data_IF_082843905164
#
_entry.id   IF_082843905164
#
_cell.length_a   1.000
_cell.length_b   1.000
_cell.length_c   1.000
_cell.angle_alpha   90.00
_cell.angle_beta   90.00
_cell.angle_gamma   90.00
#
_symmetry.space_group_name_H-M   'P 1'
#
loop_
_entity.id
_entity.type
_entity.pdbx_description
1 polymer ?
#
# COMPACT_ATOMS: atom_id res chain seq x y z
N UNK A 1 15.43 -9.54 10.63
CA UNK A 1 15.04 -8.71 9.36
C UNK A 1 13.49 -8.95 8.34
N UNK A 2 12.84 -8.10 8.48
CA UNK A 2 11.52 -7.89 7.92
C UNK A 2 11.39 -8.35 6.82
N UNK A 3 10.43 -9.64 6.61
CA UNK A 3 10.21 -10.36 5.46
C UNK A 3 9.98 -9.99 4.33
N UNK A 4 9.22 -8.90 4.40
CA UNK A 4 9.02 -7.36 3.17
C UNK A 4 9.60 -6.30 3.44
N UNK A 5 10.53 -5.31 2.54
CA UNK A 5 10.46 -4.07 2.41
C UNK A 5 9.77 -2.99 3.19
N UNK A 6 8.50 -3.45 3.03
CA UNK A 6 7.65 -1.88 3.56
C UNK A 6 6.41 -3.07 4.09
N UNK A 7 6.22 -2.43 4.90
CA UNK A 7 4.43 -2.94 5.61
C UNK A 7 3.26 -3.10 4.55
N UNK A 8 3.13 -2.11 3.25
CA UNK A 8 2.24 -1.95 2.20
C UNK A 8 2.59 -3.65 2.10
N UNK A 9 3.64 -3.78 1.45
CA UNK A 9 4.14 -5.12 0.85
C UNK A 9 3.19 -6.78 1.55
N UNK A 10 3.57 -6.66 2.77
CA UNK A 10 2.94 -7.60 3.98
C UNK A 10 1.27 -7.39 3.77
N UNK A 11 0.88 -6.08 4.24
CA UNK A 11 -0.54 -6.06 4.49
C UNK A 11 -1.28 -6.82 3.01
N UNK A 12 -0.47 -6.16 1.71
CA UNK A 12 -0.92 -6.77 0.43
C UNK A 12 -0.93 -8.06 0.62
N UNK A 13 0.29 -8.91 0.87
CA UNK A 13 0.43 -10.01 0.77
C UNK A 13 -0.12 -11.30 1.64
N UNK A 14 -0.71 -11.00 3.11
CA UNK A 14 -0.82 -12.08 4.00
C UNK A 14 -2.11 -11.20 4.54
N UNK A 15 -2.41 -9.99 4.57
CA UNK A 15 -3.86 -9.95 5.06
C UNK A 15 -4.93 -9.90 4.20
N UNK A 16 -5.03 -8.23 2.98
CA UNK A 16 -5.52 -8.51 2.00
C UNK A 16 -5.87 -9.55 1.25
N UNK A 17 -4.78 -10.41 0.88
CA UNK A 17 -4.49 -11.73 0.02
C UNK A 17 -4.48 -10.89 -1.69
N UNK A 18 -4.31 -10.10 -1.86
CA UNK A 18 -4.91 -9.30 -3.88
C UNK A 18 -3.68 -9.00 -4.82
N UNK A 19 -3.87 -8.63 -5.81
CA UNK A 19 -2.89 -8.38 -6.87
C UNK A 19 -2.27 -6.78 -6.76
N UNK A 20 -1.15 -6.41 -7.61
CA UNK A 20 -1.02 -4.66 -6.78
C UNK A 20 -2.06 -4.16 -7.83
N UNK A 21 -2.39 -4.70 -8.84
CA UNK A 21 -3.74 -4.56 -9.87
C UNK A 21 -5.09 -3.65 -9.53
N UNK A 22 -5.09 -4.62 -8.14
CA UNK A 22 -6.01 -4.40 -7.26
C UNK A 22 -6.39 -3.08 -6.53
N UNK A 23 -4.52 -2.51 -6.08
CA UNK A 23 -4.91 -1.18 -5.30
C UNK A 23 -4.79 0.03 -6.14
N UNK A 24 -4.30 -0.51 -7.54
CA UNK A 24 -4.14 1.14 -8.48
C UNK A 24 -5.47 1.01 -8.74
N UNK A 25 -6.38 0.18 -8.97
CA UNK A 25 -7.42 0.34 -9.62
C UNK A 25 -8.52 1.24 -8.79
N UNK A 26 -8.18 1.43 -7.39
CA UNK A 26 -8.85 2.40 -6.69
C UNK A 26 -8.28 3.93 -6.61
N UNK A 27 -7.19 3.82 -7.04
CA UNK A 27 -5.76 5.30 -7.10
C UNK A 27 -6.22 5.71 -8.90
N UNK A 28 -5.28 6.68 -8.71
CA UNK A 28 -4.76 7.53 -9.96
C UNK A 28 -3.69 7.06 -10.40
N UNK A 29 -2.70 6.11 -9.07
CA UNK A 29 -1.31 6.12 -9.87
C UNK A 29 -1.14 4.30 -10.35
N UNK A 30 0.00 4.05 -11.35
CA UNK A 30 0.07 3.01 -11.81
C UNK A 30 0.47 1.56 -10.90
N UNK A 31 0.13 0.39 -11.26
CA UNK A 31 0.62 -0.58 -10.95
C UNK A 31 1.80 -0.96 -10.63
N UNK A 32 2.78 -0.23 -10.86
CA UNK A 32 4.54 0.01 -11.27
C UNK A 32 4.42 0.87 -9.86
N UNK A 33 3.64 2.19 -9.70
CA UNK A 33 3.85 2.74 -8.73
C UNK A 33 3.93 2.30 -7.58
N UNK A 34 2.49 1.16 -7.70
CA UNK A 34 2.38 0.62 -6.61
C UNK A 34 3.48 -0.53 -5.82
N UNK A 35 4.69 -1.46 -6.73
CA UNK A 35 5.23 -2.19 -7.15
C UNK A 35 7.02 -1.43 -6.18
N UNK A 36 6.93 -0.12 -6.75
CA UNK A 36 7.90 0.60 -6.46
C UNK A 36 7.75 1.30 -5.13
N UNK A 37 6.25 1.40 -4.65
CA UNK A 37 6.16 1.89 -3.21
C UNK A 37 6.56 0.29 -2.09
N UNK A 38 6.08 -0.54 -2.62
CA UNK A 38 6.08 -1.84 -1.96
C UNK A 38 7.42 -2.52 -1.73
N UNK A 39 8.26 -2.29 -2.76
CA UNK A 39 9.75 -2.77 -2.76
C UNK A 39 10.49 -1.61 -2.07
N UNK A 40 10.37 -0.88 -1.03
CA UNK A 40 10.56 0.22 -0.70
C UNK A 40 11.59 1.44 -1.17
N UNK A 41 11.28 1.64 -2.59
CA UNK A 41 11.42 2.87 -2.97
C UNK A 41 10.58 4.21 -2.72
N UNK A 42 11.32 5.42 -2.69
CA UNK A 42 10.65 6.91 -2.64
C UNK A 42 9.51 6.97 -3.34
N UNK A 43 8.31 7.93 -2.94
CA UNK A 43 7.05 7.86 -3.59
C UNK A 43 6.85 9.29 -3.25
N UNK A 44 5.96 9.73 -3.66
CA UNK A 44 5.81 11.36 -3.63
C UNK A 44 4.65 10.74 -2.25
N UNK A 45 4.99 12.32 -2.03
CA UNK A 45 3.37 12.40 -0.87
C UNK A 45 1.84 12.32 -1.43
N UNK A 46 1.48 12.77 -2.16
CA UNK A 46 0.34 12.36 -2.80
C UNK A 46 0.28 11.17 -2.82
N UNK A 47 1.30 9.80 -4.15
CA UNK A 47 0.60 8.40 -4.16
C UNK A 47 1.09 8.25 -2.81
N UNK A 48 1.64 8.70 -2.09
CA UNK A 48 1.01 7.76 -0.77
C UNK A 48 0.24 7.55 0.27
N UNK A 49 -0.78 8.91 -0.44
CA UNK A 49 -1.75 9.33 0.24
C UNK A 49 -2.92 8.14 -0.67
N UNK A 50 -2.77 8.59 -1.56
CA UNK A 50 -3.55 7.79 -2.40
C UNK A 50 -3.37 6.02 -2.18
N UNK A 51 -2.36 5.44 -2.19
CA UNK A 51 -2.38 4.13 -1.63
C UNK A 51 -3.11 3.72 -0.17
N UNK A 52 -2.57 4.82 1.14
CA UNK A 52 -3.07 4.66 1.96
C UNK A 52 -4.72 4.69 2.18
N UNK A 53 -5.12 5.33 1.49
CA UNK A 53 -6.82 5.34 1.08
C UNK A 53 -6.79 4.09 0.52
N UNK A 54 -6.94 4.03 -0.16
CA UNK A 54 -6.86 2.77 -1.33
C UNK A 54 -6.99 1.55 -0.80
N UNK A 55 -5.69 1.19 0.45
CA UNK A 55 -5.50 -0.27 1.52
C UNK A 55 -6.64 0.34 2.64
N UNK A 56 -6.43 1.33 3.13
CA UNK A 56 -8.00 1.69 4.16
C UNK A 56 -9.33 1.08 3.58
N UNK A 57 -9.76 1.75 2.38
CA UNK A 57 -10.82 1.52 2.00
C UNK A 57 -10.94 -0.71 1.55
N UNK A 58 -10.35 -1.05 1.30
CA UNK A 58 -9.99 -2.72 1.38
C UNK A 58 -9.88 -3.14 2.45
N UNK A 59 -9.28 -2.71 3.34
CA UNK A 59 -9.54 -3.52 4.89
C UNK A 59 -10.75 -2.93 5.34
N UNK A 60 -11.40 -1.73 5.59
CA UNK A 60 -13.01 -1.63 5.81
C UNK A 60 -13.74 -3.09 5.44
N UNK A 61 -13.95 -3.00 3.91
CA UNK A 61 -14.53 -4.00 3.12
C UNK A 61 -14.20 -5.78 3.97
N UNK A 62 -13.47 -5.53 4.32
CA UNK A 62 -12.54 -7.02 5.45
C UNK A 62 -13.01 -6.52 6.72
N UNK A 63 -13.61 -5.97 7.23
CA UNK A 63 -13.91 -5.37 8.75
C UNK A 63 -12.73 -5.39 9.59
N UNK A 64 -11.67 -5.28 8.98
CA UNK A 64 -10.44 -4.96 9.44
C UNK A 64 -10.35 -3.64 9.87
N UNK A 65 -8.82 -3.13 10.72
CA UNK A 65 -8.85 -2.01 11.43
C UNK A 65 -7.76 -0.67 10.53
N UNK A 66 -8.00 0.40 10.33
CA UNK A 66 -7.50 1.13 9.66
C UNK A 66 -5.73 1.36 10.23
N UNK A 67 -4.97 1.48 8.65
CA UNK A 67 -3.74 2.14 9.19
C UNK A 67 -3.46 3.47 9.08
N UNK A 68 -2.50 3.62 9.63
CA UNK A 68 -1.82 4.95 8.75
C UNK A 68 -1.16 5.01 8.04
N UNK A 69 -0.65 6.13 7.04
CA UNK A 69 0.44 5.68 6.44
C UNK A 69 2.03 5.54 7.03
N UNK A 70 2.15 6.23 8.15
CA UNK A 70 3.45 5.82 8.58
C UNK A 70 3.38 4.27 8.94
N UNK A 71 2.66 4.26 9.09
CA UNK A 71 2.53 2.35 9.62
C UNK A 71 2.72 1.59 8.41
N UNK A 72 2.46 2.18 6.76
CA UNK A 72 2.34 1.56 5.65
C UNK A 72 4.08 1.35 5.67
N UNK A 73 5.06 2.00 6.40
CA UNK A 73 7.14 1.97 5.74
C UNK A 73 7.29 2.47 4.39
N UNK A 74 6.41 3.59 3.70
CA UNK A 74 6.42 4.20 2.59
C UNK A 74 7.75 4.97 2.69
N UNK A 75 9.00 5.09 1.65
CA UNK A 75 9.66 6.13 1.91
C UNK A 75 8.71 7.32 1.08
N UNK A 76 9.08 8.20 1.47
CA UNK A 76 8.39 9.70 1.38
C UNK A 76 9.71 10.36 0.52
N UNK A 77 9.41 10.64 -0.79
CA UNK A 77 10.41 11.99 -1.33
C UNK A 77 10.12 13.36 -0.89
#
# INVERSE_FOLDING_TARGET
>A
MSKYPTELKRIRLEVLKISRESVAKRTNITTYTVGRAEDGFPVKYSSAQEITSAINALLTEKGLNLISMDELGLQLE
#
